data_IF_662186999890
#
_entry.id   IF_662186999890
#
_cell.length_a   1.000
_cell.length_b   1.000
_cell.length_c   1.000
_cell.angle_alpha   90.00
_cell.angle_beta   90.00
_cell.angle_gamma   90.00
#
_symmetry.space_group_name_H-M   'P 1'
#
loop_
_entity.id
_entity.type
_entity.pdbx_description
1 polymer ?
#
# COMPACT_ATOMS: atom_id res chain seq x y z
N UNK A 1 -4.01 -0.52 17.74
CA UNK A 1 -5.31 -1.16 17.43
C UNK A 1 -5.31 -0.98 15.64
N UNK A 2 -4.92 0.22 15.10
CA UNK A 2 -4.65 -0.02 13.17
C UNK A 2 -3.50 -0.90 12.92
N UNK A 3 -2.70 -1.32 13.79
CA UNK A 3 -1.39 -2.39 13.77
C UNK A 3 -2.15 -3.74 13.57
N UNK A 4 -3.06 -4.02 14.40
CA UNK A 4 -3.49 -5.46 14.53
C UNK A 4 -4.70 -5.00 13.55
N UNK A 5 -5.21 -4.50 12.77
CA UNK A 5 -5.48 -4.42 11.65
C UNK A 5 -5.20 -4.80 10.46
N UNK A 6 -3.90 -4.02 10.20
CA UNK A 6 -2.96 -3.81 8.90
C UNK A 6 -1.79 -4.85 8.73
N UNK A 7 -1.59 -5.93 10.03
CA UNK A 7 -0.32 -6.89 9.96
C UNK A 7 -1.50 -7.82 9.07
N UNK A 8 -2.82 -7.86 8.88
CA UNK A 8 -3.92 -9.41 8.37
C UNK A 8 -3.41 -8.82 7.07
N UNK A 9 -2.93 -7.76 6.66
CA UNK A 9 -2.49 -7.94 4.82
C UNK A 9 -1.54 -8.80 4.57
N UNK A 10 -0.47 -8.76 5.12
CA UNK A 10 0.87 -9.57 4.57
C UNK A 10 0.99 -10.83 5.88
N UNK A 11 0.04 -11.43 6.47
CA UNK A 11 -0.05 -12.41 7.10
C UNK A 11 -1.23 -13.42 5.83
N UNK A 12 -2.14 -12.58 5.63
CA UNK A 12 -3.59 -13.21 5.09
C UNK A 12 -2.88 -13.51 3.30
N UNK A 13 -1.86 -12.28 2.87
CA UNK A 13 -1.22 -12.88 2.03
C UNK A 13 -0.30 -14.33 1.79
N UNK A 14 0.60 -14.35 2.76
CA UNK A 14 1.47 -15.44 2.80
C UNK A 14 0.70 -17.07 3.27
N UNK A 15 -0.67 -16.83 4.04
CA UNK A 15 -1.15 -17.71 4.40
C UNK A 15 -1.86 -18.07 3.36
N UNK A 16 -2.53 -17.48 2.29
CA UNK A 16 -2.71 -17.59 0.88
C UNK A 16 -1.80 -17.97 0.09
N UNK A 17 -1.15 -18.06 -0.02
CA UNK A 17 -0.30 -19.01 -0.66
C UNK A 17 0.37 -20.11 0.00
N UNK A 18 0.31 -20.42 1.15
CA UNK A 18 0.66 -21.96 1.74
C UNK A 18 -0.70 -22.78 1.58
N UNK A 19 -2.00 -22.27 2.10
CA UNK A 19 -3.24 -22.74 1.63
C UNK A 19 -3.31 -23.36 0.19
N UNK A 20 -2.94 -22.14 -0.42
CA UNK A 20 -3.16 -22.68 -2.10
C UNK A 20 -2.84 -23.57 -2.63
N UNK A 21 -0.90 -23.74 -2.19
CA UNK A 21 -0.23 -24.74 -2.46
C UNK A 21 -0.33 -26.23 -1.26
N UNK A 22 -0.85 -26.37 -0.71
CA UNK A 22 -0.98 -27.39 -0.10
C UNK A 22 -2.31 -27.90 -0.67
N UNK A 23 -3.30 -26.74 -0.98
CA UNK A 23 -4.69 -27.68 -1.59
C UNK A 23 -4.38 -28.34 -2.50
N UNK A 24 -3.69 -27.59 -3.64
CA UNK A 24 -3.63 -28.26 -4.94
C UNK A 24 -2.83 -29.05 -4.50
N UNK A 25 -1.90 -29.52 -3.79
CA UNK A 25 -1.30 -30.64 -4.01
C UNK A 25 -1.64 -31.54 -3.38
N UNK A 26 -2.76 -31.66 -2.48
CA UNK A 26 -3.44 -32.56 -2.11
C UNK A 26 -4.83 -33.08 -2.55
N UNK A 27 -5.28 -32.14 -3.21
CA UNK A 27 -6.33 -32.43 -4.44
C UNK A 27 -6.10 -32.74 -6.00
N UNK A 28 -4.80 -32.64 -6.10
CA UNK A 28 -4.26 -32.82 -7.36
C UNK A 28 -5.16 -31.73 -8.93
N UNK A 29 -5.25 -30.78 -8.25
CA UNK A 29 -6.29 -29.50 -9.07
C UNK A 29 -6.31 -28.50 -8.38
N UNK A 30 -5.57 -26.97 -9.49
CA UNK A 30 -5.90 -26.10 -8.25
C UNK A 30 -6.86 -25.34 -8.35
N UNK A 31 -8.54 -25.96 -8.85
CA UNK A 31 -9.18 -25.48 -8.76
C UNK A 31 -9.83 -25.45 -7.48
N UNK A 32 -9.43 -26.75 -6.33
CA UNK A 32 -9.94 -26.80 -5.07
C UNK A 32 -9.14 -26.06 -4.18
N UNK A 33 -8.33 -25.16 -4.94
CA UNK A 33 -7.26 -23.87 -3.29
C UNK A 33 -8.31 -22.50 -3.59
N UNK A 34 -8.83 -22.83 -4.85
CA UNK A 34 -9.93 -21.24 -5.04
C UNK A 34 -11.02 -21.83 -4.29
N UNK A 35 -11.78 -22.77 -4.01
CA UNK A 35 -12.62 -22.87 -3.08
C UNK A 35 -12.53 -23.10 -1.68
N UNK A 36 -11.64 -22.74 -0.89
CA UNK A 36 -10.98 -22.57 0.60
C UNK A 36 -11.56 -21.39 0.78
N UNK A 37 -11.49 -19.83 -0.20
CA UNK A 37 -11.57 -18.69 0.30
C UNK A 37 -13.10 -18.35 0.66
N UNK A 38 -13.77 -18.47 -0.44
CA UNK A 38 -15.31 -18.58 -0.24
C UNK A 38 -15.62 -18.85 1.17
N UNK A 39 -15.13 -20.18 1.37
CA UNK A 39 -15.81 -20.77 2.10
C UNK A 39 -15.00 -20.01 3.67
N UNK A 40 -14.03 -19.94 4.20
CA UNK A 40 -13.50 -18.60 4.78
C UNK A 40 -14.31 -17.27 5.11
N UNK A 41 -14.77 -16.75 3.78
CA UNK A 41 -15.40 -15.47 3.67
C UNK A 41 -17.08 -15.63 4.43
N UNK A 42 -17.48 -16.78 4.08
CA UNK A 42 -18.93 -16.92 4.75
C UNK A 42 -19.05 -16.80 6.45
N UNK A 43 -17.86 -17.85 6.86
CA UNK A 43 -17.44 -17.78 8.46
C UNK A 43 -17.32 -16.20 8.77
N UNK A 44 -16.47 -15.44 7.79
CA UNK A 44 -16.36 -13.71 8.22
C UNK A 44 -17.44 -13.09 8.08
N UNK A 45 -18.57 -13.75 7.35
CA UNK A 45 -19.75 -12.98 7.07
C UNK A 45 -20.45 -13.04 8.36
N UNK A 46 -20.51 -14.25 8.58
CA UNK A 46 -21.88 -14.75 10.06
C UNK A 46 -20.92 -14.22 11.60
N UNK A 47 -19.49 -14.02 11.55
CA UNK A 47 -18.96 -13.03 12.64
C UNK A 47 -19.40 -11.83 12.43
N UNK A 48 -19.47 -11.01 11.15
CA UNK A 48 -19.58 -9.62 11.33
C UNK A 48 -21.46 -9.68 11.64
N UNK A 49 -21.61 -10.00 11.17
CA UNK A 49 -23.59 -10.18 11.76
C UNK A 49 -23.47 -10.69 13.02
N UNK A 50 -22.87 -11.76 13.93
CA UNK A 50 -23.33 -12.11 14.94
C UNK A 50 -22.29 -11.25 16.70
N UNK A 51 -21.41 -10.60 15.96
CA UNK A 51 -20.26 -10.02 16.52
C UNK A 51 -20.29 -8.93 16.85
N UNK A 52 -20.54 -7.80 15.40
CA UNK A 52 -19.82 -6.57 15.37
C UNK A 52 -21.10 -5.85 15.46
N UNK A 53 -21.50 -4.85 16.15
CA UNK A 53 -22.35 -3.73 16.65
C UNK A 53 -21.79 -2.56 16.14
N UNK A 54 -23.25 -2.25 15.47
CA UNK A 54 -22.54 -0.76 14.34
C UNK A 54 -22.68 0.20 14.94
N UNK A 55 -21.65 0.94 15.69
CA UNK A 55 -21.81 2.36 16.30
C UNK A 55 -22.04 3.29 15.61
N UNK A 56 -23.22 4.55 16.64
CA UNK A 56 -23.06 5.40 16.14
C UNK A 56 -22.22 6.45 15.22
N UNK A 57 -22.31 6.26 13.70
CA UNK A 57 -21.17 7.54 13.30
C UNK A 57 -20.55 8.43 13.71
N UNK A 58 -19.51 8.59 14.01
CA UNK A 58 -19.02 9.92 14.59
C UNK A 58 -18.92 9.97 16.29
N UNK A 59 -19.04 8.69 17.19
CA UNK A 59 -19.26 8.94 18.48
C UNK A 59 -18.09 8.70 19.01
N UNK A 60 -16.78 8.21 18.08
CA UNK A 60 -15.40 8.40 18.87
C UNK A 60 -15.13 10.03 19.04
N UNK A 61 -15.35 10.39 17.89
CA UNK A 61 -14.48 11.58 17.74
C UNK A 61 -16.05 13.15 18.14
N UNK A 62 -16.75 12.74 18.93
CA UNK A 62 -17.25 14.01 19.96
C UNK A 62 -16.58 13.99 20.89
N UNK A 63 -15.43 15.04 21.05
CA UNK A 63 -15.51 15.97 22.20
C UNK A 63 -16.11 16.75 22.48
N UNK A 64 -16.89 16.61 23.40
CA UNK A 64 -17.81 17.27 23.81
C UNK A 64 -18.25 18.84 23.78
N UNK A 65 -17.05 19.85 23.36
CA UNK A 65 -17.03 21.05 23.07
C UNK A 65 -16.61 21.23 21.71
N UNK A 66 -16.55 20.84 21.02
CA UNK A 66 -16.19 21.04 19.18
C UNK A 66 -17.20 21.35 18.03
N UNK A 67 -17.52 22.23 18.12
CA UNK A 67 -18.54 22.66 16.63
C UNK A 67 -18.26 21.34 16.01
N UNK A 68 -19.93 20.77 15.61
CA UNK A 68 -20.52 20.13 14.61
C UNK A 68 -19.72 20.37 13.18
N UNK A 69 -18.41 19.47 12.98
CA UNK A 69 -18.41 19.56 11.70
C UNK A 69 -19.26 18.93 10.20
N UNK A 70 -19.35 20.21 9.72
CA UNK A 70 -20.44 19.67 8.81
C UNK A 70 -19.96 19.01 7.70
N UNK A 71 -20.87 18.35 7.09
CA UNK A 71 -20.30 17.54 5.86
C UNK A 71 -20.34 18.27 4.32
N UNK A 72 -19.39 18.59 4.01
CA UNK A 72 -18.95 19.20 2.53
C UNK A 72 -19.71 18.44 1.33
N UNK A 73 -19.79 19.23 0.10
CA UNK A 73 -19.93 18.58 -0.98
C UNK A 73 -18.81 17.67 -1.69
N UNK A 74 -19.04 16.69 -2.30
CA UNK A 74 -18.18 15.86 -2.76
C UNK A 74 -16.90 16.31 -4.07
N UNK A 75 -17.30 17.06 -4.40
CA UNK A 75 -16.11 17.66 -5.09
C UNK A 75 -15.44 19.26 -4.29
N UNK A 76 -15.79 19.07 -3.43
CA UNK A 76 -14.90 20.31 -2.54
C UNK A 76 -13.90 19.22 -1.78
N UNK A 77 -14.56 18.00 -1.01
CA UNK A 77 -13.61 17.19 -0.87
C UNK A 77 -12.35 16.65 -1.53
N UNK A 78 -13.13 16.50 -2.53
CA UNK A 78 -12.07 15.89 -3.61
C UNK A 78 -10.94 16.90 -4.27
N UNK A 79 -10.99 18.73 -4.49
CA UNK A 79 -10.34 19.50 -3.87
C UNK A 79 -9.52 19.83 -2.95
N UNK A 80 -10.05 19.89 -2.00
CA UNK A 80 -9.20 19.82 -0.77
C UNK A 80 -8.13 18.89 -0.75
N UNK A 81 -8.35 17.73 -1.06
CA UNK A 81 -7.67 16.35 -0.53
C UNK A 81 -6.82 16.36 -1.99
N UNK A 82 -7.31 16.67 -3.23
CA UNK A 82 -5.81 17.10 -4.24
C UNK A 82 -4.97 18.08 -4.04
N UNK A 83 -5.07 18.98 -2.59
CA UNK A 83 -4.70 20.22 -2.65
C UNK A 83 -3.56 19.82 -1.07
N UNK A 84 -3.90 18.58 -0.42
CA UNK A 84 -3.06 17.83 0.52
C UNK A 84 -1.60 17.33 -0.06
N UNK A 85 -0.87 18.18 -0.25
CA UNK A 85 0.67 17.60 -0.70
C UNK A 85 1.12 16.21 0.10
N UNK A 86 0.78 16.44 1.68
CA UNK A 86 1.37 15.18 2.52
C UNK A 86 0.20 13.90 2.05
N UNK A 87 -0.87 14.24 1.85
CA UNK A 87 -1.91 13.48 1.04
C UNK A 87 -1.39 12.16 -0.38
N UNK A 88 -1.19 13.15 -1.02
CA UNK A 88 -0.55 12.95 -2.81
C UNK A 88 0.47 11.97 -2.14
N UNK A 89 1.64 12.53 -2.25
CA UNK A 89 2.81 12.22 -1.41
C UNK A 89 3.03 10.85 -0.68
N UNK A 90 1.94 10.60 0.05
CA UNK A 90 1.64 9.61 0.98
C UNK A 90 0.95 8.40 -0.03
N UNK A 91 0.17 8.55 -0.52
CA UNK A 91 -0.69 7.62 -1.38
C UNK A 91 0.30 7.29 -2.70
N UNK A 92 0.85 8.18 -3.02
CA UNK A 92 2.04 7.73 -4.57
C UNK A 92 3.17 6.97 -3.49
N UNK A 93 3.65 7.23 -2.33
CA UNK A 93 4.46 6.52 -1.68
C UNK A 93 3.72 4.79 -1.92
N UNK A 94 2.56 4.77 -1.20
CA UNK A 94 1.83 3.47 -0.96
C UNK A 94 1.35 2.71 -2.08
N UNK A 95 1.31 3.39 -3.51
CA UNK A 95 1.04 2.46 -4.83
C UNK A 95 2.58 2.34 -5.23
N UNK A 96 3.64 2.68 -4.97
CA UNK A 96 4.58 2.05 -5.02
C UNK A 96 4.89 0.85 -4.24
N UNK A 97 4.57 1.00 -3.13
CA UNK A 97 4.91 -0.17 -1.88
C UNK A 97 3.64 -1.27 -2.43
N UNK A 98 2.39 -1.26 -2.56
CA UNK A 98 1.46 -1.88 -3.39
C UNK A 98 1.98 -2.48 -4.89
N UNK A 99 2.49 -1.74 -5.96
CA UNK A 99 3.45 -2.34 -6.95
C UNK A 99 4.24 -3.19 -6.68
N UNK A 100 4.81 -2.69 -6.20
CA UNK A 100 6.75 -3.71 -5.54
C UNK A 100 5.96 -4.78 -4.83
N UNK A 101 4.96 -5.06 -4.05
CA UNK A 101 4.29 -5.95 -3.61
C UNK A 101 3.68 -7.30 -4.43
N UNK A 102 2.80 -6.18 -5.38
CA UNK A 102 1.53 -7.04 -6.15
C UNK A 102 2.77 -8.08 -7.34
N UNK A 103 3.61 -7.14 -7.87
CA UNK A 103 4.64 -7.60 -8.64
C UNK A 103 5.58 -8.93 -8.24
N UNK A 104 5.85 -9.10 -6.97
CA UNK A 104 6.57 -10.21 -6.19
C UNK A 104 5.21 -11.10 -5.70
N UNK A 105 4.25 -10.93 -5.30
CA UNK A 105 3.03 -11.77 -5.22
C UNK A 105 3.05 -12.73 -6.23
N UNK A 106 2.95 -12.16 -7.22
CA UNK A 106 2.77 -13.24 -8.80
C UNK A 106 3.77 -13.89 -9.24
N UNK A 107 4.73 -13.12 -9.34
CA UNK A 107 6.25 -13.49 -10.19
C UNK A 107 7.12 -14.12 -9.45
N UNK A 108 7.23 -14.14 -8.02
CA UNK A 108 8.42 -14.51 -6.95
C UNK A 108 8.47 -15.61 -7.05
N UNK A 109 7.32 -16.45 -6.53
CA UNK A 109 7.30 -18.53 -6.79
C UNK A 109 8.20 -18.76 -8.34
N UNK A 110 7.39 -17.83 -9.57
CA UNK A 110 7.89 -18.18 -10.94
C UNK A 110 9.15 -18.33 -10.93
N UNK A 111 9.97 -16.81 -10.58
CA UNK A 111 10.83 -16.59 -10.82
C UNK A 111 11.99 -17.17 -9.85
N UNK A 112 11.60 -18.48 -8.72
CA UNK A 112 12.35 -18.41 -7.53
C UNK A 112 12.78 -19.85 -8.73
N UNK A 113 11.73 -20.85 -8.87
CA UNK A 113 11.52 -21.40 -9.38
C UNK A 113 12.51 -21.95 -11.16
N UNK A 114 12.38 -20.53 -12.02
CA UNK A 114 13.24 -20.65 -13.45
C UNK A 114 14.38 -20.53 -12.39
N UNK A 115 14.48 -20.31 -11.34
CA UNK A 115 16.14 -19.66 -10.74
C UNK A 115 16.94 -21.08 -10.44
N UNK A 116 16.11 -22.03 -9.88
CA UNK A 116 16.58 -23.88 -9.65
C UNK A 116 16.45 -24.04 -10.58
N UNK A 117 15.63 -24.11 -12.15
CA UNK A 117 15.69 -24.52 -12.83
C UNK A 117 16.92 -24.77 -13.84
N UNK A 118 17.52 -23.06 -14.13
CA UNK A 118 18.47 -22.90 -14.33
C UNK A 118 20.06 -23.18 -14.19
N UNK A 119 19.62 -22.94 -12.24
CA UNK A 119 20.92 -23.84 -11.47
C UNK A 119 20.80 -25.53 -11.30
N UNK A 120 20.53 -26.39 -12.13
CA UNK A 120 20.11 -27.51 -12.26
C UNK A 120 19.42 -28.53 -11.04
N UNK A 121 19.14 -27.41 -10.09
CA UNK A 121 18.87 -27.82 -8.45
C UNK A 121 17.12 -28.72 -8.84
N UNK A 122 16.87 -28.26 -9.50
CA UNK A 122 15.12 -28.91 -10.03
C UNK A 122 14.77 -28.93 -11.54
N UNK A 123 14.34 -30.05 -12.22
CA UNK A 123 13.77 -30.39 -12.99
C UNK A 123 12.50 -29.17 -13.89
N UNK A 124 12.94 -28.89 -15.23
CA UNK A 124 11.97 -27.93 -15.44
C UNK A 124 10.66 -28.52 -15.51
N UNK A 125 9.39 -27.45 -15.40
CA UNK A 125 7.93 -27.47 -15.18
C UNK A 125 7.44 -28.09 -16.68
N UNK A 126 7.08 -29.30 -17.16
CA UNK A 126 6.82 -29.31 -18.50
C UNK A 126 5.16 -29.37 -18.33
N UNK A 127 3.85 -29.00 -19.43
CA UNK A 127 2.74 -28.95 -19.51
C UNK A 127 2.21 -30.46 -19.31
N UNK A 128 1.17 -30.66 -17.99
CA UNK A 128 0.63 -31.70 -17.55
C UNK A 128 1.56 -32.25 -15.99
N UNK A 129 2.50 -31.76 -15.46
CA UNK A 129 2.95 -32.16 -14.62
C UNK A 129 2.46 -31.47 -13.69
N UNK A 130 2.24 -31.86 -12.14
CA UNK A 130 2.00 -31.30 -11.21
C UNK A 130 3.44 -30.83 -10.40
N UNK A 131 3.32 -29.31 -10.74
CA UNK A 131 4.91 -28.98 -9.96
C UNK A 131 5.00 -28.87 -9.08
N UNK A 132 6.36 -28.95 -8.13
CA UNK A 132 6.25 -28.60 -6.49
C UNK A 132 6.12 -27.95 -6.66
N UNK A 133 4.69 -27.44 -5.27
CA UNK A 133 4.38 -25.97 -4.91
C UNK A 133 5.85 -25.56 -3.58
N UNK A 134 6.83 -26.06 -3.60
CA UNK A 134 7.63 -25.81 -2.66
C UNK A 134 8.09 -24.14 -2.30
N UNK A 135 8.34 -23.64 -3.96
CA UNK A 135 8.91 -22.11 -3.96
C UNK A 135 7.81 -21.37 -3.07
N UNK A 136 6.31 -21.41 -4.24
CA UNK A 136 5.23 -20.72 -3.22
C UNK A 136 5.11 -20.86 -1.45
N UNK A 137 5.39 -22.20 -1.29
CA UNK A 137 5.14 -22.50 0.07
C UNK A 137 6.28 -21.86 1.43
N UNK A 138 7.51 -21.47 0.41
CA UNK A 138 8.71 -21.09 1.07
C UNK A 138 8.12 -19.69 1.27
N UNK A 139 8.04 -19.08 -0.25
CA UNK A 139 7.58 -17.68 -0.15
C UNK A 139 6.24 -16.74 0.61
N UNK A 140 5.11 -18.15 0.62
CA UNK A 140 4.40 -17.89 1.71
C UNK A 140 4.60 -17.51 3.30
N UNK A 141 5.59 -18.35 3.60
CA UNK A 141 6.26 -18.31 5.09
C UNK A 141 6.95 -17.62 5.30
N UNK A 142 8.01 -16.96 4.38
CA UNK A 142 8.47 -15.43 4.36
C UNK A 142 7.49 -14.49 4.38
N UNK A 143 6.74 -15.02 3.87
CA UNK A 143 5.86 -13.55 3.38
C UNK A 143 4.91 -12.56 4.82
N UNK A 144 4.76 -14.66 5.39
CA UNK A 144 3.57 -14.17 6.90
C UNK A 144 4.92 -13.65 7.85
N UNK A 145 5.89 -14.59 7.83
CA UNK A 145 6.90 -13.78 8.98
C UNK A 145 7.65 -12.72 8.50
N UNK A 146 7.57 -12.00 7.64
CA UNK A 146 8.10 -10.55 7.29
C UNK A 146 7.11 -9.53 7.42
N UNK A 147 5.71 -9.75 6.94
CA UNK A 147 4.36 -9.12 7.58
C UNK A 147 4.45 -9.05 8.71
N UNK A 148 4.50 -9.73 9.57
CA UNK A 148 4.16 -9.82 11.25
C UNK A 148 5.52 -8.87 12.05
N UNK A 149 6.64 -9.07 11.20
CA UNK A 149 8.26 -8.67 11.92
C UNK A 149 8.06 -6.98 11.20
N UNK A 150 7.53 -6.90 10.00
CA UNK A 150 7.72 -5.54 9.37
C UNK A 150 6.45 -4.46 10.09
N UNK A 151 5.21 -4.98 9.99
CA UNK A 151 4.41 -3.99 10.52
C UNK A 151 4.90 -3.99 12.13
N UNK A 152 5.02 -4.63 12.88
CA UNK A 152 5.91 -4.83 14.10
C UNK A 152 7.13 -3.69 14.16
N UNK A 153 7.89 -4.03 13.83
CA UNK A 153 9.20 -3.03 13.25
C UNK A 153 8.92 -1.68 13.20
N UNK A 154 7.72 -1.51 11.68
CA UNK A 154 7.43 0.33 11.37
C UNK A 154 6.47 0.71 12.85
N UNK A 155 5.78 -0.02 13.31
CA UNK A 155 5.32 0.61 14.24
C UNK A 155 5.95 1.09 15.39
N UNK A 156 7.12 0.23 15.85
CA UNK A 156 7.75 0.50 17.53
C UNK A 156 8.44 1.44 16.89
N UNK A 157 9.45 1.33 15.76
CA UNK A 157 10.40 2.38 15.34
C UNK A 157 9.82 3.91 14.88
N UNK A 158 8.56 4.31 14.47
CA UNK A 158 7.72 4.99 14.18
C UNK A 158 7.06 5.36 15.59
N UNK A 159 6.68 4.79 16.82
CA UNK A 159 6.85 5.48 18.32
C UNK A 159 7.80 5.83 18.82
N UNK A 160 9.14 5.71 18.70
CA UNK A 160 10.06 5.71 19.42
C UNK A 160 10.75 6.93 18.80
N UNK A 161 10.78 7.07 16.92
CA UNK A 161 11.16 8.21 16.31
C UNK A 161 10.16 9.80 16.51
N UNK A 162 8.95 9.30 16.94
CA UNK A 162 7.57 10.78 17.00
C UNK A 162 8.29 11.32 18.30
N UNK A 163 8.68 10.45 19.52
CA UNK A 163 8.73 11.10 20.75
C UNK A 163 9.89 11.92 20.85
N UNK A 164 10.80 12.02 19.15
CA UNK A 164 11.77 12.97 19.05
C UNK A 164 11.41 14.62 18.21
N UNK A 165 11.30 13.50 16.99
CA UNK A 165 10.43 14.35 15.54
C UNK A 165 9.47 13.86 15.17
N UNK A 166 8.35 15.15 14.89
CA UNK A 166 6.92 15.13 14.51
C UNK A 166 6.97 14.54 13.30
N UNK A 167 8.23 13.74 12.09
CA UNK A 167 7.82 13.78 10.69
C UNK A 167 8.43 12.20 11.05
N UNK A 168 8.23 11.63 11.77
CA UNK A 168 9.18 9.97 11.82
C UNK A 168 8.13 9.08 11.04
N UNK A 169 6.70 9.10 11.13
CA UNK A 169 6.09 8.15 10.24
C UNK A 169 6.30 8.22 8.72
N UNK A 170 6.35 9.33 7.55
CA UNK A 170 6.89 9.49 6.54
C UNK A 170 8.51 9.09 6.72
N UNK A 171 9.23 9.51 7.53
CA UNK A 171 11.02 9.08 7.46
C UNK A 171 11.14 7.48 7.26
N UNK A 172 10.23 6.58 8.45
CA UNK A 172 10.13 5.22 8.47
C UNK A 172 9.94 4.89 7.46
N UNK A 173 8.30 5.33 6.68
CA UNK A 173 8.28 5.02 5.46
C UNK A 173 9.03 5.04 4.04
N UNK A 174 9.53 6.16 4.07
CA UNK A 174 10.97 6.53 3.40
C UNK A 174 12.41 5.19 3.70
N UNK A 175 12.23 4.43 4.69
CA UNK A 175 13.65 4.28 5.15
C UNK A 175 13.14 2.80 4.92
N UNK A 176 12.28 2.25 5.54
CA UNK A 176 11.29 1.49 4.65
C UNK A 176 11.68 0.99 3.07
N UNK A 177 10.91 1.57 2.36
CA UNK A 177 10.89 1.74 1.00
C UNK A 177 12.47 1.42 0.51
N UNK A 178 13.02 2.81 0.66
CA UNK A 178 14.47 3.48 -0.43
C UNK A 178 15.31 1.84 0.24
N UNK A 179 15.24 1.16 1.75
CA UNK A 179 15.90 0.03 1.90
C UNK A 179 15.65 -0.98 1.49
N UNK A 180 14.73 -1.01 1.16
CA UNK A 180 14.16 -2.52 0.44
C UNK A 180 14.42 -2.72 -1.02
N UNK A 181 14.79 -1.55 -1.90
CA UNK A 181 15.38 -1.40 -3.24
C UNK A 181 16.47 -1.98 -3.61
N UNK A 182 17.92 -1.83 -2.70
CA UNK A 182 18.84 -2.39 -2.99
C UNK A 182 18.63 -3.97 -2.38
N UNK A 183 18.04 -4.43 -1.58
CA UNK A 183 17.51 -6.13 -0.81
C UNK A 183 17.49 -6.80 -2.36
N UNK A 184 16.04 -5.99 -2.61
CA UNK A 184 15.43 -6.84 -3.53
C UNK A 184 15.97 -6.94 -5.00
N UNK A 185 16.92 -5.77 -5.32
CA UNK A 185 18.09 -5.97 -6.42
C UNK A 185 18.90 -7.02 -6.10
N UNK A 186 19.31 -6.89 -5.09
CA UNK A 186 20.23 -8.18 -4.68
C UNK A 186 20.04 -9.59 -4.90
N UNK A 187 18.63 -9.83 -4.11
CA UNK A 187 17.91 -11.04 -4.32
C UNK A 187 17.75 -11.29 -5.98
N UNK A 188 17.57 -10.47 -6.79
CA UNK A 188 17.48 -10.70 -7.89
C UNK A 188 18.89 -11.16 -8.42
N UNK A 189 19.83 -10.38 -8.68
CA UNK A 189 21.14 -10.55 -9.41
C UNK A 189 22.00 -11.72 -8.71
N UNK A 190 21.17 -12.00 -7.16
CA UNK A 190 21.93 -13.43 -6.44
C UNK A 190 21.40 -14.56 -7.43
N UNK A 191 20.34 -14.37 -7.43
CA UNK A 191 19.12 -15.81 -7.47
C UNK A 191 20.36 -16.48 -9.00
N UNK A 192 21.09 -16.61 -9.38
CA UNK A 192 21.89 -17.25 -10.41
C UNK A 192 22.89 -18.30 -9.77
N UNK A 193 23.34 -16.89 -8.43
CA UNK A 193 24.27 -17.84 -7.79
C UNK A 193 24.02 -18.44 -6.68
N UNK A 194 22.98 -17.89 -6.03
CA UNK A 194 22.60 -19.09 -4.41
C UNK A 194 21.06 -18.90 -4.42
N UNK A 195 20.14 -19.94 -4.45
CA UNK A 195 18.84 -19.91 -4.05
C UNK A 195 18.56 -19.25 -2.63
N UNK A 196 19.66 -19.80 -1.40
CA UNK A 196 19.83 -19.30 -0.17
C UNK A 196 19.67 -18.11 0.03
N UNK A 197 20.78 -17.21 -0.68
CA UNK A 197 21.12 -16.12 -0.59
C UNK A 197 19.87 -14.92 -0.96
N UNK A 198 19.44 -16.00 -2.06
CA UNK A 198 17.92 -14.92 -2.30
C UNK A 198 17.18 -14.66 -1.93
N UNK A 199 16.75 -15.86 -0.48
CA UNK A 199 15.81 -16.24 -0.03
C UNK A 199 16.31 -14.89 0.96
N UNK A 200 17.32 -14.81 1.58
CA UNK A 200 17.70 -14.13 2.90
C UNK A 200 17.59 -12.39 2.27
N UNK A 201 17.51 -12.66 1.12
CA UNK A 201 17.54 -10.83 0.45
C UNK A 201 16.28 -10.68 0.17
N UNK A 202 14.91 -11.43 0.36
CA UNK A 202 13.60 -10.99 0.10
C UNK A 202 13.10 -11.43 1.16
N UNK A 203 13.45 -12.25 1.92
CA UNK A 203 13.33 -11.64 3.21
C UNK A 203 13.12 -10.38 4.09
N UNK A 204 14.52 -10.00 3.99
CA UNK A 204 15.08 -8.37 4.29
C UNK A 204 14.39 -7.69 3.77
N UNK A 205 13.89 -7.61 2.25
CA UNK A 205 13.50 -6.62 1.36
C UNK A 205 12.00 -6.87 1.96
N UNK A 206 10.82 -7.71 2.07
CA UNK A 206 9.98 -7.83 2.29
C UNK A 206 9.89 -7.12 3.77
N UNK A 207 10.29 -7.39 4.64
CA UNK A 207 10.49 -6.74 5.92
C UNK A 207 10.01 -5.61 6.17
N UNK A 208 11.67 -4.92 5.36
CA UNK A 208 11.04 -3.10 5.41
C UNK A 208 10.14 -2.96 4.55
N UNK A 209 9.77 -3.45 2.98
CA UNK A 209 8.41 -3.32 2.61
C UNK A 209 7.40 -3.40 3.68
N UNK A 210 7.19 -4.08 4.49
CA UNK A 210 5.69 -4.69 5.48
C UNK A 210 6.10 -3.71 6.41
N UNK A 211 7.04 -2.41 6.72
CA UNK A 211 6.77 -1.59 7.57
C UNK A 211 6.09 -0.50 7.39
N UNK A 212 5.34 -0.47 5.91
CA UNK A 212 4.71 0.95 5.70
C UNK A 212 3.40 0.53 5.77
N UNK A 213 2.57 -0.60 6.11
CA UNK A 213 1.22 -0.76 5.62
C UNK A 213 0.53 -0.32 7.18
N UNK A 214 0.57 0.13 8.33
CA UNK A 214 0.15 0.46 9.37
C UNK A 214 0.79 1.94 9.63
N UNK A 215 1.73 2.48 8.57
CA UNK A 215 2.01 4.14 9.15
C UNK A 215 1.57 4.74 8.01
N UNK A 216 0.95 3.99 6.87
CA UNK A 216 0.19 5.01 5.88
C UNK A 216 -0.81 5.37 6.26
N UNK A 217 -1.14 4.41 6.75
CA UNK A 217 -2.93 4.85 7.12
C UNK A 217 -2.88 5.81 8.68
N UNK A 218 -2.10 5.56 9.52
CA UNK A 218 -1.75 6.86 10.72
C UNK A 218 -1.90 7.65 9.98
N UNK A 219 -0.64 8.70 8.50
CA UNK A 219 -0.76 9.36 8.18
C UNK A 219 -1.70 10.30 7.68
N UNK A 220 -2.92 9.14 7.27
CA UNK A 220 -4.15 9.57 6.31
C UNK A 220 -5.14 9.97 7.85
N UNK A 221 -4.87 9.69 8.49
CA UNK A 221 -5.85 9.97 9.98
C UNK A 221 -5.64 11.16 10.62
N UNK A 222 -4.38 11.27 10.03
CA UNK A 222 -4.15 12.92 11.03
C UNK A 222 -3.62 14.01 10.20
N UNK A 223 -3.80 13.50 8.83
CA UNK A 223 -3.82 15.00 7.81
C UNK A 223 -4.90 15.14 6.99
N UNK A 224 -5.65 14.20 7.34
CA UNK A 224 -7.30 14.55 6.80
C UNK A 224 -8.24 14.66 7.99
N UNK A 225 -9.24 15.56 7.47
CA UNK A 225 -9.98 16.06 8.83
C UNK A 225 -11.09 14.61 8.23
N UNK A 226 -12.26 14.79 9.77
CA UNK A 226 -13.03 13.65 10.28
C UNK A 226 -14.11 13.07 8.94
N UNK A 227 -14.48 14.28 8.06
CA UNK A 227 -15.71 14.70 7.32
C UNK A 227 -15.26 13.99 6.26
N UNK A 228 -13.80 13.57 5.74
CA UNK A 228 -13.38 13.42 4.33
C UNK A 228 -12.22 12.10 3.90
N UNK A 229 -12.22 11.32 5.47
CA UNK A 229 -11.46 10.32 5.58
C UNK A 229 -11.71 9.25 4.74
N UNK A 230 -13.07 8.39 5.07
CA UNK A 230 -13.46 7.81 4.24
C UNK A 230 -13.42 7.67 2.82
N UNK A 231 -13.59 9.14 2.23
CA UNK A 231 -13.00 9.11 0.73
C UNK A 231 -11.65 9.31 0.40
N UNK A 232 -10.89 9.91 1.03
CA UNK A 232 -9.66 10.11 1.28
C UNK A 232 -8.89 8.07 1.40
N UNK A 233 -9.05 7.65 1.62
CA UNK A 233 -9.24 6.14 2.11
C UNK A 233 -9.69 5.51 0.88
N UNK A 234 -10.81 5.35 0.48
CA UNK A 234 -10.98 5.45 -1.00
C UNK A 234 -10.41 5.87 -2.03
N UNK A 235 -10.12 6.71 -2.00
CA UNK A 235 -8.82 7.22 -3.23
C UNK A 235 -7.64 6.40 -3.00
N UNK A 236 -7.23 6.67 -1.66
CA UNK A 236 -6.00 5.56 -1.63
C UNK A 236 -5.68 4.60 -1.97
N UNK A 237 -6.73 3.41 -1.52
CA UNK A 237 -7.32 1.86 -2.02
C UNK A 237 -7.41 1.64 -3.68
N UNK A 238 -7.83 2.90 -4.43
CA UNK A 238 -8.63 2.96 -5.96
C UNK A 238 -7.20 2.91 -6.62
N UNK A 239 -6.18 3.58 -5.94
CA UNK A 239 -5.08 4.31 -6.28
C UNK A 239 -3.69 3.13 -6.66
N UNK A 240 -3.68 2.70 -4.94
CA UNK A 240 -2.63 1.68 -4.73
C UNK A 240 -3.39 0.06 -5.38
N UNK A 241 -4.66 0.16 -5.73
CA UNK A 241 -4.69 -1.07 -6.70
C UNK A 241 -4.84 -1.18 -7.69
N UNK A 242 -5.20 0.03 -8.43
CA UNK A 242 -5.08 -0.04 -9.86
C UNK A 242 -4.08 0.68 -10.59
N UNK A 243 -3.17 0.92 -10.34
CA UNK A 243 -1.53 1.31 -10.51
C UNK A 243 -0.71 0.36 -9.60
N UNK A 244 -0.71 0.22 -8.77
CA UNK A 244 0.28 -0.77 -7.83
C UNK A 244 -0.03 -2.36 -8.07
N UNK A 245 -0.58 -2.89 -7.10
CA UNK A 245 -0.68 -4.33 -7.14
C UNK A 245 -1.65 -4.78 -8.59
N UNK A 246 -2.66 -4.59 -8.86
CA UNK A 246 -2.90 -5.06 -9.77
C UNK A 246 -2.32 -4.52 -11.19
N UNK A 247 -2.07 -3.47 -11.43
CA UNK A 247 -1.27 -2.82 -12.51
C UNK A 247 -0.20 -3.64 -13.14
N UNK A 248 0.77 -3.72 -11.76
CA UNK A 248 2.20 -3.83 -11.74
C UNK A 248 2.38 -5.42 -12.55
N UNK A 249 1.81 -6.79 -11.83
CA UNK A 249 2.68 -7.89 -12.18
C UNK A 249 1.78 -8.04 -13.69
N UNK A 250 0.79 -7.35 -14.68
CA UNK A 250 0.95 -7.35 -15.70
C UNK A 250 1.99 -6.53 -16.50
N UNK A 251 2.22 -5.22 -15.87
CA UNK A 251 3.27 -4.87 -16.65
C UNK A 251 4.37 -5.50 -16.55
N UNK A 252 5.37 -5.98 -15.48
CA UNK A 252 6.12 -7.14 -15.41
C UNK A 252 5.84 -8.09 -16.76
N UNK A 253 4.98 -8.77 -16.64
CA UNK A 253 4.35 -9.84 -17.57
C UNK A 253 5.06 -8.99 -19.11
N UNK A 254 4.54 -8.38 -19.17
CA UNK A 254 4.46 -7.57 -20.60
C UNK A 254 6.16 -7.32 -21.23
N UNK A 255 6.47 -6.16 -20.15
CA UNK A 255 8.33 -6.50 -20.38
C UNK A 255 9.01 -8.02 -20.78
N UNK A 256 8.53 -8.40 -19.54
CA UNK A 256 9.40 -10.26 -19.96
C UNK A 256 8.80 -10.71 -21.20
N UNK A 257 7.56 -10.74 -21.35
CA UNK A 257 7.55 -11.20 -22.84
C UNK A 257 8.12 -10.53 -24.00
N UNK A 258 7.60 -9.30 -24.10
CA UNK A 258 9.06 -8.63 -25.10
C UNK A 258 10.60 -8.92 -25.08
N UNK A 259 10.97 -9.23 -24.18
CA UNK A 259 12.25 -9.45 -24.07
C UNK A 259 12.45 -10.80 -24.46
N UNK A 260 11.56 -11.67 -24.05
CA UNK A 260 11.73 -13.19 -24.72
C UNK A 260 11.24 -12.93 -26.10
N UNK A 261 10.72 -12.53 -26.87
CA UNK A 261 10.69 -12.64 -28.35
C UNK A 261 11.81 -12.16 -28.88
N UNK A 262 12.91 -11.25 -28.14
CA UNK A 262 13.88 -11.07 -28.94
C UNK A 262 15.16 -11.94 -28.69
N UNK A 263 15.27 -12.71 -27.66
CA UNK A 263 15.74 -13.86 -27.47
C UNK A 263 15.96 -14.85 -27.77
N UNK A 264 16.75 -16.38 -27.65
CA UNK A 264 16.58 -17.39 -28.33
C UNK A 264 15.88 -18.20 -27.07
N UNK A 265 14.78 -18.86 -27.91
CA UNK A 265 14.06 -19.57 -26.78
C UNK A 265 14.88 -20.57 -25.86
N UNK A 266 15.23 -20.20 -24.65
CA UNK A 266 16.14 -21.30 -23.53
C UNK A 266 15.40 -20.75 -21.88
N UNK A 267 15.79 -21.51 -21.30
CA UNK A 267 15.26 -21.63 -19.67
C UNK A 267 16.13 -20.02 -19.04
N UNK A 268 17.65 -20.00 -19.54
CA UNK A 268 17.97 -19.11 -19.38
C UNK A 268 17.68 -17.51 -19.37
N UNK A 269 16.73 -17.25 -20.86
CA UNK A 269 16.57 -16.55 -21.39
C UNK A 269 14.98 -15.68 -20.71
N UNK A 270 14.25 -17.07 -20.19
CA UNK A 270 13.33 -16.88 -19.55
C UNK A 270 13.28 -16.35 -18.10
N UNK A 271 14.57 -16.90 -17.23
CA UNK A 271 14.77 -16.47 -16.40
C UNK A 271 15.05 -14.53 -16.14
N UNK A 272 16.21 -14.58 -17.31
CA UNK A 272 16.69 -13.38 -17.30
C UNK A 272 15.97 -12.14 -17.79
N UNK A 273 14.76 -12.36 -18.48
CA UNK A 273 13.69 -11.88 -19.14
C UNK A 273 13.16 -11.64 -18.03
N UNK A 274 12.57 -12.19 -17.01
CA UNK A 274 11.71 -11.96 -15.64
C UNK A 274 12.62 -11.21 -15.05
N UNK A 275 13.84 -11.52 -14.59
CA UNK A 275 14.83 -11.04 -13.25
C UNK A 275 14.78 -9.59 -14.20
N UNK A 276 15.39 -9.07 -15.46
CA UNK A 276 15.27 -7.79 -15.53
C UNK A 276 13.97 -6.99 -15.97
N UNK A 277 12.77 -7.27 -16.31
CA UNK A 277 11.24 -7.47 -15.60
C UNK A 277 11.28 -6.88 -14.09
N UNK A 278 11.67 -7.92 -13.47
CA UNK A 278 11.54 -7.29 -11.83
C UNK A 278 12.22 -5.95 -11.30
N UNK A 279 13.63 -5.69 -12.09
CA UNK A 279 14.26 -4.37 -11.38
C UNK A 279 13.56 -3.51 -11.63
N UNK A 280 12.21 -3.47 -12.56
CA UNK A 280 11.41 -2.38 -12.25
C UNK A 280 10.89 -1.99 -10.54
N UNK A 281 10.77 -3.02 -10.12
CA UNK A 281 10.14 -2.82 -9.00
C UNK A 281 11.52 -2.02 -8.04
N UNK A 282 12.71 -2.12 -7.92
CA UNK A 282 13.49 -1.53 -7.43
C UNK A 282 13.42 0.09 -7.43
N UNK A 283 13.27 0.42 -8.51
CA UNK A 283 12.98 1.88 -9.22
C UNK A 283 11.80 2.22 -8.69
N UNK A 284 10.86 1.83 -8.85
CA UNK A 284 9.40 2.06 -8.79
C UNK A 284 9.52 2.46 -7.00
N UNK A 285 10.04 1.24 -5.98
CA UNK A 285 10.24 1.62 -4.93
C UNK A 285 10.84 2.64 -4.80
N UNK A 286 12.59 3.11 -4.89
CA UNK A 286 13.36 4.63 -5.13
C UNK A 286 12.07 5.56 -5.13
N UNK A 287 11.13 5.67 -6.41
CA UNK A 287 10.61 6.53 -6.00
C UNK A 287 9.10 6.81 -5.33
N UNK A 288 9.02 5.94 -5.07
CA UNK A 288 7.92 5.82 -3.81
C UNK A 288 8.87 5.81 -2.46
N UNK A 289 9.64 5.77 -1.82
CA UNK A 289 10.37 5.82 -1.16
C UNK A 289 10.63 7.56 -1.00
N UNK A 290 11.31 8.68 -2.31
CA UNK A 290 11.33 9.79 -2.50
C UNK A 290 9.92 10.60 -2.40
N UNK A 291 8.68 9.83 -2.68
CA UNK A 291 7.17 10.70 -2.11
C UNK A 291 7.36 10.41 -0.76
N UNK A 292 7.70 9.56 -0.19
CA UNK A 292 7.56 9.58 1.59
C UNK A 292 8.09 10.49 1.99
N UNK A 293 10.11 10.22 1.39
CA UNK A 293 10.75 11.86 1.90
C UNK A 293 10.29 13.13 1.59
N UNK A 294 9.51 12.84 0.19
CA UNK A 294 8.56 14.20 0.22
C UNK A 294 7.45 14.87 1.38
N UNK A 295 6.88 13.64 1.55
CA UNK A 295 5.59 13.64 2.52
C UNK A 295 6.15 14.02 3.97
N UNK A 296 7.61 14.29 4.03
CA UNK A 296 7.81 14.49 5.53
C UNK A 296 8.19 15.82 5.88
N UNK A 297 8.35 16.32 4.12
CA UNK A 297 8.49 17.98 4.03
C UNK A 297 7.48 18.49 4.42
N UNK A 298 6.00 18.32 4.39
CA UNK A 298 4.93 18.84 4.07
C UNK A 298 3.98 18.65 5.24
N UNK A 299 4.67 16.90 6.50
CA UNK A 299 3.85 16.53 7.13
C UNK A 299 3.01 17.53 8.37
N UNK A 300 3.94 18.41 8.91
CA UNK A 300 3.60 19.11 10.02
C UNK A 300 2.66 20.38 9.56
N UNK A 301 2.79 20.54 8.19
CA UNK A 301 2.34 21.74 8.03
C UNK A 301 0.95 21.32 7.57
N UNK A 302 0.43 20.06 7.13
CA UNK A 302 -1.17 19.44 7.05
C UNK A 302 -1.57 19.23 8.07
N UNK A 303 -0.69 18.46 9.31
CA UNK A 303 -1.27 17.85 9.80
C UNK A 303 -1.77 18.99 11.53
N UNK A 304 -0.92 20.23 10.86
CA UNK A 304 -1.58 21.45 12.04
C UNK A 304 -2.73 22.16 11.03
N UNK A 305 -2.78 21.83 9.85
CA UNK A 305 -4.33 22.28 8.92
C UNK A 305 -5.14 21.97 9.23
N UNK A 306 -4.88 20.43 9.61
CA UNK A 306 -6.12 19.24 9.77
C UNK A 306 -6.77 19.72 11.14
N UNK A 307 -5.73 19.77 12.71
CA UNK A 307 -6.10 19.89 13.65
C UNK A 307 -6.92 21.35 13.68
N UNK A 308 -6.53 22.79 13.06
CA UNK A 308 -6.87 23.66 13.15
C UNK A 308 -8.38 24.04 12.53
N UNK A 309 -8.58 22.83 11.43
CA UNK A 309 -10.01 22.51 11.32
C UNK A 309 -10.99 21.99 11.76
N UNK A 310 -10.55 21.09 12.71
CA UNK A 310 -11.18 19.98 13.17
C UNK A 310 -11.64 21.14 14.95
N UNK A 311 -10.79 21.91 15.22
CA UNK A 311 -10.91 23.13 16.13
C UNK A 311 -12.02 24.20 15.75
N UNK A 312 -12.08 24.29 14.66
CA UNK A 312 -12.78 25.50 14.22
C UNK A 312 -12.32 26.89 13.68
N UNK A 313 -10.92 26.53 13.94
CA UNK A 313 -9.73 28.08 13.96
C UNK A 313 -9.65 28.36 12.28
N UNK A 314 -9.63 27.40 11.34
CA UNK A 314 -10.36 27.71 10.02
C UNK A 314 -11.02 27.49 9.16
N UNK A 315 -12.18 28.40 9.12
CA UNK A 315 -12.79 27.96 7.97
C UNK A 315 -12.96 28.04 7.09
N UNK A 316 -12.72 27.12 5.92
CA UNK A 316 -12.84 27.13 4.74
C UNK A 316 -13.69 28.54 4.30
N UNK A 317 -12.85 29.31 3.65
CA UNK A 317 -14.32 30.27 3.04
C UNK A 317 -15.27 29.63 2.02
N UNK A 318 -15.94 29.62 2.42
CA UNK A 318 -17.38 28.94 1.40
C UNK A 318 -16.84 29.44 0.27
N UNK A 319 -17.80 28.58 -1.08
CA UNK A 319 -18.16 29.41 -1.88
C UNK A 319 -18.99 30.36 -2.47
N UNK A 320 -18.86 31.20 -3.04
CA UNK A 320 -18.77 32.77 -3.06
C UNK A 320 -20.00 33.24 -2.42
N UNK A 321 -21.07 32.38 -2.31
CA UNK A 321 -22.69 32.84 -1.42
C UNK A 321 -22.21 33.58 -0.40
N UNK A 322 -21.33 33.79 0.72
CA UNK A 322 -21.14 34.70 1.37
C UNK A 322 -20.40 36.16 1.12
N UNK A 323 -20.69 36.75 -0.44
CA UNK A 323 -20.67 37.57 -0.62
C UNK A 323 -21.69 38.45 -1.51
N UNK A 324 -22.39 39.24 -0.57
CA UNK A 324 -23.40 40.32 -1.00
C UNK A 324 -23.00 40.95 -2.13
N UNK A 325 -23.51 41.24 -3.10
CA UNK A 325 -23.00 42.32 -3.85
C UNK A 325 -23.95 43.63 -3.36
N UNK A 326 -22.79 44.49 -2.53
CA UNK A 326 -23.17 45.84 -2.21
C UNK A 326 -23.23 46.95 -3.95
N UNK A 327 -24.54 47.74 -4.48
CA UNK A 327 -24.69 48.64 -4.92
C UNK A 327 -23.94 50.01 -4.27
N UNK A 328 -22.59 49.54 -4.91
CA UNK A 328 -21.96 51.62 -4.44
C UNK A 328 -22.57 51.96 -6.01
N UNK A 329 -22.38 53.48 -5.83
CA UNK A 329 -22.98 54.60 -7.11
C UNK A 329 -22.26 54.38 -8.26
N UNK A 330 -23.21 53.53 -8.88
CA UNK A 330 -22.15 53.16 -10.54
C UNK A 330 -21.88 51.57 -10.83
N UNK A 331 -21.23 50.81 -9.89
CA UNK A 331 -20.76 49.74 -9.78
C UNK A 331 -20.93 48.99 -8.86
N UNK A 332 -21.45 47.64 -9.51
CA UNK A 332 -21.53 46.71 -8.24
C UNK A 332 -20.32 45.30 -7.71
N UNK A 333 -19.93 46.02 -6.51
CA UNK A 333 -18.70 44.99 -6.03
C UNK A 333 -19.06 44.17 -4.96
N UNK A 334 -18.64 42.88 -5.06
CA UNK A 334 -18.66 41.62 -4.17
C UNK A 334 -17.61 42.13 -2.43
N UNK A 335 -18.65 42.24 -1.84
CA UNK A 335 -17.76 42.36 -0.52
C UNK A 335 -18.61 41.24 0.49
N UNK A 336 -17.44 40.97 1.48
CA UNK A 336 -17.52 39.68 2.15
C UNK A 336 -18.58 40.21 3.55
N UNK A 337 -19.44 39.14 3.57
CA UNK A 337 -20.83 39.20 4.73
C UNK A 337 -20.72 39.91 6.18
N UNK A 338 -18.63 39.57 6.63
CA UNK A 338 -18.70 40.16 7.76
C UNK A 338 -17.81 41.11 7.96
N UNK A 339 -17.81 42.00 6.72
CA UNK A 339 -17.54 43.35 6.33
C UNK A 339 -18.44 44.28 6.33
N UNK A 340 -20.10 43.93 6.46
CA UNK A 340 -21.23 45.11 6.54
C UNK A 340 -21.63 45.09 7.73
N UNK A 341 -21.51 43.92 8.56
CA UNK A 341 -22.01 43.56 9.82
C UNK A 341 -21.30 44.68 10.88
N UNK A 342 -20.97 45.87 11.32
CA UNK A 342 -20.55 47.05 11.80
C UNK A 342 -21.54 48.30 12.03
#
# INVERSE_FOLDING_TARGET
MLSVFYFAIPVGSGLGYIAGSKVKDMAGDWHWALRVTPGLGVVAVLLLFLVVREPPRGAVERLSDSPPLNPTSWWADLRALARNPSFILSSLGFTAVAFVTGSLALWAPAFLLRSRVVLGETPPCLPGDSCSSSDSLIFGLITCLTGVLGVGLGVEFSRRLRRSNPRADPLVCAAGLLGSAPFLFLSLTCARGSIVATYIFIFIGETLLSMNWAIVADILLYVVIPTRRSTAEAFQIVLSHLLGDAGSPYLIGLISDRLRRTWPPSFLSEFRALQFSLMLCAFVGALGGAAFLGTAIFIEGDRRRAQLHVQGLLREAGPEDDRIVVPQRGRSTRVPVSSVLI
#
